data_IF_757544076857
#
_entry.id   IF_757544076857
#
_cell.length_a   1.000
_cell.length_b   1.000
_cell.length_c   1.000
_cell.angle_alpha   90.00
_cell.angle_beta   90.00
_cell.angle_gamma   90.00
#
_symmetry.space_group_name_H-M   'P 1'
#
loop_
_entity.id
_entity.type
_entity.pdbx_description
1 polymer ?
#
# COMPACT_ATOMS: atom_id res chain seq x y z
N UNK A 1 -2.20 -0.52 -23.80
CA UNK A 1 -3.96 0.03 -23.00
C UNK A 1 -3.52 -0.29 -21.67
N UNK A 2 -1.99 -0.71 -21.30
CA UNK A 2 -2.41 -1.64 -19.75
C UNK A 2 -1.28 -0.96 -18.82
N UNK A 3 -0.61 -0.23 -18.54
CA UNK A 3 -0.35 0.83 -17.98
C UNK A 3 -0.19 1.98 -16.96
N UNK A 4 -1.64 2.62 -17.67
CA UNK A 4 -2.39 3.80 -17.13
C UNK A 4 -3.40 3.26 -16.11
N UNK A 5 -3.17 2.27 -15.21
CA UNK A 5 -4.15 1.78 -14.35
C UNK A 5 -3.72 2.15 -13.27
N UNK A 6 -2.39 2.18 -12.94
CA UNK A 6 -1.99 2.38 -11.89
C UNK A 6 -1.92 4.40 -11.24
N UNK A 7 -1.88 5.09 -12.66
CA UNK A 7 -2.24 6.41 -11.95
C UNK A 7 -3.56 6.55 -11.44
N UNK A 8 -4.67 5.78 -11.54
CA UNK A 8 -5.96 5.98 -10.73
C UNK A 8 -5.74 6.11 -9.17
N UNK A 9 -4.72 5.74 -8.66
CA UNK A 9 -4.70 5.83 -7.18
C UNK A 9 -4.21 7.36 -7.15
N UNK A 10 -4.75 8.33 -6.71
CA UNK A 10 -4.01 9.60 -6.12
C UNK A 10 -2.67 9.17 -5.28
N UNK A 11 -1.96 9.76 -4.79
CA UNK A 11 -0.30 9.95 -3.67
C UNK A 11 -1.14 10.32 -2.67
N UNK A 12 -2.37 10.81 -2.77
CA UNK A 12 -3.06 11.01 -1.49
C UNK A 12 -3.47 9.66 -0.70
N UNK A 13 -4.40 8.87 -1.95
CA UNK A 13 -5.35 7.65 -1.69
C UNK A 13 -3.99 6.49 -1.54
N UNK A 14 -3.19 6.97 -1.99
CA UNK A 14 -1.79 5.65 -1.79
C UNK A 14 -1.36 5.67 -0.31
N UNK A 15 -1.60 7.15 -0.05
CA UNK A 15 -1.09 7.27 1.45
C UNK A 15 -2.16 6.60 2.23
N UNK A 16 -3.19 6.80 2.28
CA UNK A 16 -4.26 6.74 3.36
C UNK A 16 -4.13 5.20 2.80
N UNK A 17 -3.95 4.44 1.87
CA UNK A 17 -3.88 3.49 2.04
C UNK A 17 -2.91 2.27 2.37
N UNK A 18 -1.76 2.63 2.37
CA UNK A 18 -0.63 2.67 3.46
C UNK A 18 -0.67 2.99 4.81
N UNK A 19 -1.45 3.60 5.20
CA UNK A 19 -1.39 4.08 6.73
C UNK A 19 -2.91 2.53 6.78
N UNK A 20 -3.70 2.38 6.00
CA UNK A 20 -4.58 1.69 6.62
C UNK A 20 -3.66 -0.03 6.51
N UNK A 21 -3.12 -0.43 5.98
CA UNK A 21 -2.11 -1.61 5.68
C UNK A 21 -1.70 -1.65 6.89
N UNK A 22 -0.94 -0.31 7.16
CA UNK A 22 -0.09 -0.86 8.28
C UNK A 22 -0.56 -0.55 9.84
N UNK A 23 -1.50 0.38 9.94
CA UNK A 23 -2.34 0.19 11.29
C UNK A 23 -2.62 -1.65 11.38
N UNK A 24 -3.14 -2.11 10.46
CA UNK A 24 -3.63 -3.19 10.12
C UNK A 24 -2.28 -4.52 10.81
N UNK A 25 -1.77 -4.24 10.26
CA UNK A 25 -0.14 -5.11 11.05
C UNK A 25 0.15 -4.45 12.26
N UNK A 26 -0.09 -3.77 12.60
CA UNK A 26 0.45 -3.40 14.21
C UNK A 26 1.26 -2.19 14.26
N UNK A 27 1.72 -2.06 12.58
CA UNK A 27 2.89 -1.23 12.46
C UNK A 27 2.78 0.49 12.11
N UNK A 28 3.68 1.55 13.23
CA UNK A 28 3.28 2.70 13.65
C UNK A 28 3.54 3.31 12.53
N UNK A 29 3.52 4.40 11.82
CA UNK A 29 3.73 5.07 10.44
C UNK A 29 3.63 6.42 10.89
N UNK A 30 4.89 6.91 11.37
CA UNK A 30 4.29 8.84 11.39
C UNK A 30 4.80 9.57 10.00
N UNK A 31 3.92 10.61 10.09
CA UNK A 31 3.95 11.79 9.32
C UNK A 31 5.51 11.48 9.06
N UNK A 32 5.75 11.87 7.87
CA UNK A 32 7.25 12.13 7.25
C UNK A 32 8.80 11.71 7.94
N UNK A 33 8.63 10.88 8.82
CA UNK A 33 9.52 10.37 9.81
C UNK A 33 9.61 8.67 10.29
N UNK A 34 9.68 7.97 8.77
CA UNK A 34 10.14 6.44 9.31
C UNK A 34 11.23 6.03 8.99
N UNK A 35 12.35 6.94 9.02
CA UNK A 35 13.94 6.40 8.57
C UNK A 35 13.73 5.50 9.51
N UNK A 36 13.57 5.14 10.59
CA UNK A 36 13.76 3.67 11.64
C UNK A 36 12.98 2.89 10.98
N UNK A 37 12.39 2.81 10.40
CA UNK A 37 11.12 1.42 10.42
C UNK A 37 12.05 0.18 9.92
N UNK A 38 11.73 -0.93 10.10
CA UNK A 38 12.85 -1.97 9.84
C UNK A 38 12.40 -2.26 8.36
N UNK A 39 13.37 -2.83 8.11
CA UNK A 39 13.47 -2.94 6.31
C UNK A 39 11.97 -4.28 6.10
N UNK A 40 12.28 -5.12 7.35
CA UNK A 40 11.28 -6.14 6.92
C UNK A 40 9.47 -5.19 7.41
N UNK A 41 9.43 -4.32 8.27
CA UNK A 41 7.88 -3.78 8.42
C UNK A 41 7.68 -2.89 7.17
N UNK A 42 8.51 -2.36 7.16
CA UNK A 42 8.40 -1.45 5.28
C UNK A 42 7.84 -2.37 4.39
N UNK A 43 8.55 -3.90 4.04
CA UNK A 43 8.66 -4.67 3.25
C UNK A 43 7.12 -4.95 3.50
N UNK A 44 6.87 -5.92 4.69
CA UNK A 44 5.26 -6.30 5.27
C UNK A 44 4.39 -5.58 4.49
N UNK A 45 4.49 -4.21 4.23
CA UNK A 45 3.33 -2.75 4.31
C UNK A 45 3.18 -3.01 3.01
N UNK A 46 4.57 -2.96 2.07
CA UNK A 46 4.25 -3.26 0.82
C UNK A 46 3.96 -4.01 0.03
N UNK A 47 4.33 -5.20 0.72
CA UNK A 47 3.54 -6.81 -0.02
C UNK A 47 2.45 -7.02 0.10
N UNK A 48 1.44 -6.40 1.59
CA UNK A 48 0.66 -6.24 1.82
C UNK A 48 -0.72 -5.55 0.46
N UNK A 49 0.21 -4.51 0.35
CA UNK A 49 -0.72 -3.41 -0.36
C UNK A 49 -0.62 -4.25 -2.14
N UNK A 50 0.50 -4.57 -2.34
CA UNK A 50 0.31 -5.05 -3.77
C UNK A 50 -0.67 -6.54 -3.86
N UNK A 51 -0.43 -7.43 -2.80
CA UNK A 51 -1.45 -8.47 -2.51
C UNK A 51 -2.93 -8.07 -2.52
N UNK A 52 -3.50 -6.83 -2.11
CA UNK A 52 -4.86 -6.47 -1.78
C UNK A 52 -4.89 -5.78 -3.49
N UNK A 53 -4.14 -4.95 -3.73
CA UNK A 53 -4.36 -4.26 -5.54
C UNK A 53 -4.54 -5.14 -6.40
N UNK A 54 -3.98 -6.47 -6.35
CA UNK A 54 -3.95 -7.28 -7.56
C UNK A 54 -5.43 -8.16 -7.43
N UNK A 55 -6.16 -8.91 -5.74
CA UNK A 55 -6.93 -9.33 -5.68
C UNK A 55 -7.89 -8.46 -6.08
N UNK A 56 -8.31 -7.28 -6.15
CA UNK A 56 -9.05 -6.26 -6.36
C UNK A 56 -9.29 -6.13 -7.60
N UNK A 57 -8.06 -6.34 -8.61
CA UNK A 57 -8.24 -6.37 -9.84
C UNK A 57 -8.65 -7.47 -10.79
N UNK A 58 -8.09 -8.76 -9.94
CA UNK A 58 -8.60 -10.06 -10.23
C UNK A 58 -10.20 -10.20 -9.80
N UNK A 59 -11.07 -9.66 -9.01
CA UNK A 59 -12.25 -9.59 -8.81
C UNK A 59 -13.02 -8.80 -9.73
N UNK A 60 -12.12 -7.37 -10.18
CA UNK A 60 -13.15 -6.63 -11.51
C UNK A 60 -12.78 -7.67 -13.30
N UNK A 61 -11.96 -8.49 -12.90
CA UNK A 61 -11.78 -8.81 -14.61
C UNK A 61 -12.90 -10.42 -14.40
N UNK A 62 -13.20 -10.67 -13.53
CA UNK A 62 -14.38 -11.92 -12.73
C UNK A 62 -15.55 -10.76 -13.52
#
# INVERSE_FOLDING_TARGET
>A
MEVLYLDKYTKSSLNKFKEEVANQLGINLKPGDNGNLSARDAGRIGGEMVRRMVKAYQERLK
#
